data_IF_901361219539
#
_entry.id   IF_901361219539
#
_cell.length_a   1.000
_cell.length_b   1.000
_cell.length_c   1.000
_cell.angle_alpha   90.00
_cell.angle_beta   90.00
_cell.angle_gamma   90.00
#
_symmetry.space_group_name_H-M   'P 1'
#
loop_
_entity.id
_entity.type
_entity.pdbx_description
1 polymer ?
#
# COMPACT_ATOMS: atom_id res chain seq x y z
N UNK A 1 18.86 -4.10 -35.50
CA UNK A 1 19.14 -2.80 -34.91
C UNK A 1 20.09 -3.09 -33.70
N UNK A 2 21.60 -2.72 -33.75
CA UNK A 2 22.12 -3.33 -32.52
C UNK A 2 22.30 -2.38 -31.48
N UNK A 3 22.50 -2.50 -30.20
CA UNK A 3 22.43 -1.47 -28.72
C UNK A 3 23.95 -1.04 -29.15
N UNK A 4 23.93 0.03 -29.54
CA UNK A 4 25.43 0.70 -28.96
C UNK A 4 25.51 1.22 -28.03
N UNK A 5 26.20 0.39 -27.29
CA UNK A 5 26.67 0.16 -26.08
C UNK A 5 27.13 1.89 -25.36
N UNK A 6 26.44 2.44 -25.02
CA UNK A 6 26.86 3.42 -24.04
C UNK A 6 25.98 3.60 -22.51
N UNK A 7 26.88 4.42 -21.69
CA UNK A 7 26.61 4.88 -20.60
C UNK A 7 25.89 5.78 -20.51
N UNK A 8 24.66 5.57 -20.17
CA UNK A 8 23.81 7.18 -19.53
C UNK A 8 23.84 7.24 -18.30
N UNK A 9 23.92 8.49 -18.04
CA UNK A 9 23.70 8.76 -16.85
C UNK A 9 22.26 8.32 -16.58
N UNK A 10 22.14 7.91 -14.57
CA UNK A 10 20.96 7.81 -14.37
C UNK A 10 20.19 8.64 -14.17
N UNK A 11 18.80 8.31 -14.47
CA UNK A 11 17.84 10.21 -14.53
C UNK A 11 17.35 9.96 -13.16
N UNK A 12 16.97 11.07 -12.65
CA UNK A 12 16.41 11.07 -11.42
C UNK A 12 15.66 10.04 -10.55
N UNK A 13 15.91 9.84 -9.36
CA UNK A 13 15.16 8.40 -8.36
C UNK A 13 15.40 7.38 -9.06
N UNK A 14 16.49 7.13 -9.46
CA UNK A 14 17.56 6.20 -9.76
C UNK A 14 19.15 6.00 -9.13
N UNK A 15 19.38 4.91 -9.14
CA UNK A 15 20.73 4.75 -8.88
C UNK A 15 21.42 3.30 -9.79
N UNK A 16 22.12 3.66 -10.63
CA UNK A 16 22.87 2.10 -11.52
C UNK A 16 24.04 2.10 -11.25
N UNK A 17 23.92 0.41 -10.76
CA UNK A 17 25.18 0.00 -10.09
C UNK A 17 25.65 -0.87 -11.51
N UNK A 18 25.69 -0.18 -12.49
CA UNK A 18 26.36 -0.70 -13.96
C UNK A 18 25.22 -1.47 -14.36
N UNK A 19 24.92 -2.88 -13.87
CA UNK A 19 24.29 -3.54 -14.29
C UNK A 19 22.76 -3.51 -14.03
N UNK A 20 22.33 -2.89 -12.45
CA UNK A 20 21.15 -3.12 -11.77
C UNK A 20 21.13 -1.68 -11.82
N UNK A 21 19.67 -1.43 -11.78
CA UNK A 21 18.74 -0.20 -11.23
C UNK A 21 17.80 -0.49 -10.09
N UNK A 22 18.22 0.31 -9.37
CA UNK A 22 18.08 0.59 -8.10
C UNK A 22 16.75 1.76 -7.86
N UNK A 23 15.65 2.19 -7.46
CA UNK A 23 14.85 3.33 -7.81
C UNK A 23 15.13 3.85 -6.21
N UNK A 24 15.05 5.06 -6.37
CA UNK A 24 15.33 5.60 -4.67
C UNK A 24 14.18 5.73 -3.92
N UNK A 25 14.05 5.93 -3.18
CA UNK A 25 12.80 6.07 -2.19
C UNK A 25 11.92 7.69 -1.88
N UNK A 26 10.82 7.42 -2.51
CA UNK A 26 9.80 8.64 -3.06
C UNK A 26 9.83 7.78 -4.36
N UNK A 27 10.43 7.21 -5.11
CA UNK A 27 10.41 7.13 -6.71
C UNK A 27 9.66 5.37 -6.65
N UNK A 28 8.95 5.29 -7.96
CA UNK A 28 8.40 4.18 -8.85
C UNK A 28 9.13 4.04 -10.12
N UNK A 29 9.38 3.30 -10.60
CA UNK A 29 9.21 2.67 -11.68
C UNK A 29 8.61 1.33 -12.35
N UNK A 30 8.01 1.20 -13.10
CA UNK A 30 7.35 -0.34 -13.34
C UNK A 30 8.21 -1.52 -13.78
N UNK A 31 8.09 -2.38 -13.58
CA UNK A 31 9.17 -3.69 -13.53
C UNK A 31 9.97 -3.73 -15.39
N UNK A 32 8.45 -3.92 -16.12
CA UNK A 32 8.54 -3.99 -17.46
C UNK A 32 9.00 -2.69 -18.71
N UNK A 33 9.53 -1.35 -17.76
CA UNK A 33 9.84 -0.13 -18.63
C UNK A 33 10.55 0.68 -17.32
N UNK A 34 11.86 0.36 -16.63
CA UNK A 34 12.91 0.62 -15.96
C UNK A 34 13.24 2.40 -16.17
N UNK A 35 13.14 2.61 -17.13
CA UNK A 35 13.34 3.93 -17.33
C UNK A 35 12.60 5.02 -17.35
N UNK A 36 10.95 4.48 -17.12
CA UNK A 36 10.33 5.32 -16.70
C UNK A 36 9.87 5.89 -15.16
N UNK A 37 11.07 6.38 -14.48
CA UNK A 37 10.57 6.78 -13.17
C UNK A 37 9.16 8.12 -12.45
N UNK A 38 8.20 7.32 -11.87
CA UNK A 38 7.57 8.30 -11.16
C UNK A 38 8.02 8.42 -9.53
N UNK A 39 7.46 9.96 -9.41
CA UNK A 39 7.62 10.62 -8.04
C UNK A 39 6.10 10.48 -7.62
N UNK A 40 6.57 9.99 -6.24
CA UNK A 40 4.82 9.43 -5.59
C UNK A 40 4.63 10.36 -4.86
N UNK A 41 3.37 11.00 -4.91
CA UNK A 41 2.72 11.64 -4.33
C UNK A 41 2.31 11.63 -2.65
N UNK A 42 2.64 12.56 -1.51
CA UNK A 42 1.78 12.02 -0.60
C UNK A 42 3.15 12.36 0.54
N UNK A 43 2.78 12.77 2.06
CA UNK A 43 3.42 13.04 2.72
C UNK A 43 4.17 12.30 3.33
N UNK A 44 4.62 11.17 2.67
CA UNK A 44 5.89 10.04 3.15
C UNK A 44 6.14 9.21 2.16
N UNK A 45 7.71 9.58 1.98
CA UNK A 45 8.34 8.82 0.86
C UNK A 45 8.31 6.90 1.34
N UNK A 46 7.52 6.57 1.95
CA UNK A 46 7.14 5.10 2.72
C UNK A 46 6.25 4.79 1.68
N UNK A 47 5.24 5.53 1.02
CA UNK A 47 4.36 4.80 0.04
C UNK A 47 5.13 4.08 -1.37
N UNK A 48 6.26 4.83 -1.68
CA UNK A 48 7.45 4.47 -2.60
C UNK A 48 8.66 4.05 -1.87
N UNK A 49 8.67 2.79 -1.07
CA UNK A 49 10.36 2.98 -0.23
C UNK A 49 11.52 2.41 -1.00
N UNK A 50 11.22 2.74 -2.44
CA UNK A 50 12.50 2.90 -3.45
C UNK A 50 12.81 1.12 -3.36
N UNK A 51 13.87 0.78 -3.87
CA UNK A 51 14.10 -0.58 -4.02
C UNK A 51 13.83 -1.14 -5.69
N UNK A 52 13.77 -2.51 -6.11
CA UNK A 52 13.94 -3.04 -7.49
C UNK A 52 12.88 -2.58 -7.80
N UNK A 53 12.63 -2.15 -9.67
CA UNK A 53 11.39 -1.76 -10.58
C UNK A 53 10.30 -2.47 -10.19
N UNK A 54 9.24 -1.78 -10.17
CA UNK A 54 8.10 -2.86 -9.74
C UNK A 54 7.59 -3.00 -8.33
N UNK A 55 8.66 -2.42 -6.86
CA UNK A 55 8.34 -2.15 -6.10
C UNK A 55 7.34 -1.60 -5.36
N UNK A 56 6.85 -2.10 -4.58
CA UNK A 56 5.91 -0.65 -3.52
C UNK A 56 5.93 -0.91 -2.29
N UNK A 57 5.33 0.06 -1.73
CA UNK A 57 4.69 -0.76 -0.24
C UNK A 57 3.77 -1.44 -0.25
N UNK A 58 3.42 -2.23 1.39
CA UNK A 58 2.80 -3.40 1.54
C UNK A 58 1.20 -3.04 0.98
N UNK A 59 0.71 -3.67 0.57
CA UNK A 59 -0.98 -3.46 0.38
C UNK A 59 -1.10 -2.52 -1.16
N UNK A 60 -0.14 -1.83 -1.69
CA UNK A 60 -0.13 -1.29 -3.22
C UNK A 60 0.05 -2.12 -4.18
N UNK A 61 -1.32 -1.13 -5.10
CA UNK A 61 -1.10 -2.03 -6.78
C UNK A 61 0.76 -1.86 -7.26
N UNK A 62 1.60 -2.91 -7.80
CA UNK A 62 2.58 -2.13 -8.44
C UNK A 62 2.46 -2.27 -9.70
N UNK A 63 1.63 -1.99 -10.14
CA UNK A 63 1.46 -1.99 -11.24
C UNK A 63 0.33 -1.20 -11.84
N UNK A 64 -0.16 -0.19 -10.77
CA UNK A 64 -0.92 1.06 -10.68
C UNK A 64 0.53 2.09 -11.35
N UNK A 65 0.27 3.40 -11.52
CA UNK A 65 1.13 4.30 -11.64
C UNK A 65 1.28 4.71 -10.31
N UNK A 66 2.91 4.92 -10.14
CA UNK A 66 3.37 5.63 -8.54
C UNK A 66 2.91 4.90 -7.36
N UNK A 67 2.28 3.36 -7.58
CA UNK A 67 1.76 3.25 -6.72
C UNK A 67 0.73 3.89 -5.78
N UNK A 68 -0.21 4.36 -6.46
CA UNK A 68 -1.28 5.05 -6.10
C UNK A 68 -2.50 4.17 -5.57
N UNK A 69 -2.48 3.05 -6.21
CA UNK A 69 -3.72 2.23 -5.80
C UNK A 69 -3.28 1.75 -4.97
N UNK A 70 -4.57 1.22 -4.37
CA UNK A 70 -4.72 0.07 -3.08
C UNK A 70 -5.13 -1.29 -3.22
N UNK A 71 -4.67 -2.19 -3.08
CA UNK A 71 -5.50 -3.30 -3.22
C UNK A 71 -6.97 -3.70 -2.35
N UNK A 72 -7.66 -4.17 -3.42
CA UNK A 72 -8.39 -4.89 -2.64
C UNK A 72 -8.97 -4.68 -1.12
N UNK A 73 -10.05 -4.38 -0.37
CA UNK A 73 -10.66 -4.57 0.59
C UNK A 73 -9.58 -3.40 1.59
N UNK A 74 -8.42 -2.88 0.69
CA UNK A 74 -7.51 -1.86 1.99
C UNK A 74 -8.12 -0.64 1.41
N UNK A 75 -7.34 0.68 2.04
CA UNK A 75 -7.91 1.72 2.17
C UNK A 75 -6.50 2.35 2.04
N UNK A 76 -6.32 3.68 1.71
CA UNK A 76 -4.92 4.36 1.88
C UNK A 76 -4.85 5.19 2.45
N UNK A 77 -3.58 4.79 3.19
CA UNK A 77 -3.37 6.09 4.20
C UNK A 77 -2.05 7.01 4.50
N UNK A 78 -1.99 8.15 4.77
CA UNK A 78 -0.86 8.99 4.51
C UNK A 78 0.56 8.18 4.86
N UNK A 79 0.63 7.30 5.66
CA UNK A 79 1.76 6.17 6.56
C UNK A 79 2.40 5.49 5.33
N UNK A 80 2.60 5.10 4.07
CA UNK A 80 2.86 4.89 3.05
C UNK A 80 2.07 3.54 2.70
N UNK A 81 1.88 2.71 3.46
CA UNK A 81 0.92 1.06 3.12
C UNK A 81 -0.61 1.41 3.40
N UNK A 82 -0.85 0.76 2.35
CA UNK A 82 -2.59 0.53 2.58
C UNK A 82 -3.43 -0.56 3.52
N UNK A 83 -3.89 0.42 4.33
CA UNK A 83 -4.67 -0.67 5.90
C UNK A 83 -5.62 -1.03 5.63
N UNK A 84 -6.08 -2.46 6.11
CA UNK A 84 -6.98 -3.22 5.80
C UNK A 84 -8.29 -2.42 6.47
N UNK A 85 -9.61 -2.92 5.73
CA UNK A 85 -10.67 -2.53 6.10
C UNK A 85 -11.10 -3.68 7.35
N UNK A 86 -10.99 -3.22 8.07
CA UNK A 86 -11.59 -3.95 9.84
C UNK A 86 -13.04 -3.97 9.60
N UNK A 87 -14.12 -5.01 9.27
CA UNK A 87 -14.94 -5.32 9.85
C UNK A 87 -15.72 -4.61 11.03
N UNK A 88 -16.05 -3.68 11.39
CA UNK A 88 -16.54 -2.96 12.84
C UNK A 88 -17.25 -3.50 13.53
N UNK A 89 -17.62 -4.37 14.45
CA UNK A 89 -18.46 -4.23 15.42
C UNK A 89 -20.03 -5.14 15.49
N UNK A 90 -20.39 -6.13 14.35
CA UNK A 90 -20.85 -7.38 14.29
C UNK A 90 -21.19 -7.89 15.51
N UNK A 91 -20.22 -7.98 16.30
CA UNK A 91 -20.40 -8.70 17.91
C UNK A 91 -20.44 -7.99 18.81
N UNK A 92 -20.83 -6.55 18.78
CA UNK A 92 -20.97 -5.45 19.96
C UNK A 92 -22.57 -5.45 19.90
N UNK A 93 -23.20 -5.45 18.84
CA UNK A 93 -24.57 -5.37 18.37
C UNK A 93 -24.80 -6.80 18.88
N UNK A 94 -24.61 -7.98 18.59
CA UNK A 94 -24.69 -9.44 19.19
C UNK A 94 -24.79 -9.09 20.37
N UNK A 95 -23.77 -8.59 21.06
CA UNK A 95 -23.71 -8.86 22.71
C UNK A 95 -24.84 -7.71 22.99
N UNK A 96 -25.08 -6.55 22.39
CA UNK A 96 -26.19 -5.41 22.88
C UNK A 96 -27.00 -5.91 22.99
N UNK A 97 -27.49 -6.93 22.59
CA UNK A 97 -29.25 -7.60 21.79
C UNK A 97 -29.26 -8.71 22.89
N UNK A 98 -28.39 -9.76 23.09
CA UNK A 98 -28.28 -10.83 24.24
C UNK A 98 -28.44 -9.99 25.69
N UNK A 99 -27.81 -8.86 25.54
CA UNK A 99 -27.88 -7.96 27.09
C UNK A 99 -29.57 -7.25 27.39
N UNK A 100 -29.99 -7.04 26.34
CA UNK A 100 -31.54 -6.67 26.11
C UNK A 100 -32.44 -7.81 26.18
N UNK A 101 -32.08 -8.87 25.91
CA UNK A 101 -33.15 -10.03 26.41
C UNK A 101 -33.21 -10.64 27.49
N UNK A 102 -31.79 -10.80 28.21
CA UNK A 102 -31.34 -11.44 29.28
C UNK A 102 -31.56 -11.01 30.68
N UNK A 103 -31.25 -9.52 30.83
CA UNK A 103 -31.42 -8.72 31.36
C UNK A 103 -32.34 -8.89 31.73
N UNK A 104 -33.66 -8.28 31.36
CA UNK A 104 -34.96 -8.37 31.32
C UNK A 104 -35.80 -9.48 32.14
N UNK A 105 -35.16 -11.05 31.55
CA UNK A 105 -35.72 -12.16 31.40
C UNK A 105 -35.09 -12.36 32.86
N UNK A 106 -34.11 -12.41 33.30
CA UNK A 106 -33.60 -12.40 34.74
C UNK A 106 -34.09 -11.79 35.92
N UNK A 107 -34.07 -10.29 35.88
CA UNK A 107 -35.35 -8.94 36.63
C UNK A 107 -36.38 -10.02 36.86
N UNK A 108 -37.11 -10.15 35.50
CA UNK A 108 -38.96 -11.16 35.70
C UNK A 108 -38.84 -12.96 36.75
N UNK A 109 -37.40 -13.59 36.83
CA UNK A 109 -37.53 -14.17 37.57
C UNK A 109 -37.21 -14.30 39.02
N UNK A 110 -36.41 -12.96 39.44
CA UNK A 110 -36.34 -12.24 40.95
C UNK A 110 -37.44 -11.70 41.28
N UNK A 111 -37.96 -11.24 40.65
CA UNK A 111 -39.64 -9.81 41.16
C UNK A 111 -40.35 -11.36 41.50
#
# INVERSE_FOLDING_TARGET
RGYQGGCLACGEGMVCDGKDVIIEPGYFAPSDDVGVVWRCYGASEKRCPGGAPGFCAKNRINTSVACAECQSQTYSTNEGPCEVCTASDEGLLALAFLGALVVPAIMYYII
#
